data_IF_981496999592
#
_entry.id   IF_981496999592
#
_cell.length_a   1.000
_cell.length_b   1.000
_cell.length_c   1.000
_cell.angle_alpha   90.00
_cell.angle_beta   90.00
_cell.angle_gamma   90.00
#
_symmetry.space_group_name_H-M   'P 1'
#
loop_
_entity.id
_entity.type
_entity.pdbx_description
1 polymer ?
#
# COMPACT_ATOMS: atom_id res chain seq x y z
N UNK A 1 -4.24 -25.29 -25.13
CA UNK A 1 -4.22 -24.38 -24.81
C UNK A 1 -3.10 -24.08 -23.70
N UNK A 2 -2.02 -22.70 -24.04
CA UNK A 2 -1.16 -22.79 -23.22
C UNK A 2 -1.22 -22.58 -21.74
N UNK A 3 -1.85 -21.47 -21.35
CA UNK A 3 -2.37 -21.02 -19.74
C UNK A 3 -2.95 -22.29 -19.18
N UNK A 4 -3.16 -23.94 -19.62
CA UNK A 4 -3.25 -24.79 -19.01
C UNK A 4 -2.28 -25.88 -18.62
N UNK A 5 -1.00 -25.63 -19.70
CA UNK A 5 0.50 -26.33 -19.93
C UNK A 5 1.09 -26.05 -18.59
N UNK A 6 0.65 -24.20 -18.04
CA UNK A 6 1.49 -23.85 -16.73
C UNK A 6 2.87 -23.60 -17.59
N UNK A 7 3.53 -23.38 -19.42
CA UNK A 7 4.69 -23.10 -19.35
C UNK A 7 4.79 -21.68 -19.83
N UNK A 8 5.90 -21.27 -19.81
CA UNK A 8 6.15 -20.02 -20.31
C UNK A 8 7.65 -19.34 -20.03
N UNK A 9 8.19 -18.79 -21.17
CA UNK A 9 9.82 -18.81 -21.50
C UNK A 9 10.16 -16.89 -21.10
N UNK A 10 11.15 -17.02 -20.76
CA UNK A 10 11.37 -15.19 -20.84
C UNK A 10 12.43 -15.18 -22.83
N UNK A 11 11.90 -14.92 -23.27
CA UNK A 11 12.43 -15.06 -24.38
C UNK A 11 13.62 -13.53 -24.49
N UNK A 12 14.86 -14.19 -25.51
CA UNK A 12 15.69 -13.07 -25.81
C UNK A 12 15.40 -11.88 -27.43
N UNK A 13 15.56 -11.11 -27.63
CA UNK A 13 16.16 -10.22 -26.77
C UNK A 13 15.40 -9.38 -25.73
N UNK A 14 13.99 -9.50 -25.25
CA UNK A 14 13.41 -8.81 -24.54
C UNK A 14 13.44 -8.49 -22.75
N UNK A 15 14.15 -9.70 -22.28
CA UNK A 15 13.93 -10.49 -21.22
C UNK A 15 15.52 -9.70 -20.74
N UNK A 16 16.47 -9.97 -21.73
CA UNK A 16 17.99 -10.22 -21.45
C UNK A 16 18.91 -8.86 -20.62
N UNK A 17 18.24 -7.95 -20.39
CA UNK A 17 18.46 -6.48 -19.64
C UNK A 17 17.99 -7.07 -18.33
N UNK A 18 16.95 -7.74 -18.06
CA UNK A 18 16.11 -7.84 -16.83
C UNK A 18 16.33 -8.30 -15.71
N UNK A 19 16.59 -7.64 -14.44
CA UNK A 19 17.04 -8.56 -13.35
C UNK A 19 16.57 -10.13 -13.31
N UNK A 20 17.17 -11.23 -12.43
CA UNK A 20 16.70 -12.42 -12.40
C UNK A 20 15.80 -12.22 -11.12
N UNK A 21 16.06 -11.40 -10.10
CA UNK A 21 15.30 -11.09 -9.09
C UNK A 21 13.44 -11.08 -9.52
N UNK A 22 13.25 -9.96 -10.75
CA UNK A 22 12.43 -9.69 -11.54
C UNK A 22 11.48 -10.66 -11.80
N UNK A 23 12.51 -11.92 -12.49
CA UNK A 23 12.24 -13.12 -13.59
C UNK A 23 11.83 -13.64 -12.31
N UNK A 24 12.33 -13.90 -11.35
CA UNK A 24 12.05 -14.83 -10.02
C UNK A 24 10.85 -14.64 -9.67
N UNK A 25 10.33 -13.30 -9.45
CA UNK A 25 9.21 -12.84 -8.98
C UNK A 25 8.08 -13.06 -9.88
N UNK A 26 8.21 -13.48 -10.92
CA UNK A 26 7.19 -12.77 -12.26
C UNK A 26 6.87 -14.73 -12.16
N UNK A 27 8.05 -15.34 -12.27
CA UNK A 27 7.83 -16.93 -11.95
C UNK A 27 6.80 -17.42 -10.62
N UNK A 28 7.10 -16.63 -9.58
CA UNK A 28 6.18 -16.93 -8.11
C UNK A 28 4.90 -17.04 -8.80
N UNK A 29 4.83 -15.67 -9.49
CA UNK A 29 3.30 -15.09 -9.33
C UNK A 29 2.69 -16.11 -10.83
N UNK A 30 2.95 -16.94 -11.51
CA UNK A 30 2.16 -17.83 -12.64
C UNK A 30 2.52 -18.97 -12.28
N UNK A 31 3.24 -19.17 -10.79
CA UNK A 31 3.02 -20.75 -10.80
C UNK A 31 1.60 -21.63 -11.03
N UNK A 32 1.59 -22.50 -11.51
CA UNK A 32 0.49 -23.48 -12.27
C UNK A 32 -0.62 -23.72 -11.17
N UNK A 33 -0.31 -24.41 -10.02
CA UNK A 33 -0.22 -24.99 -8.96
C UNK A 33 -1.04 -23.65 -7.98
N UNK A 34 -2.06 -23.47 -7.56
CA UNK A 34 -2.30 -22.57 -6.68
C UNK A 34 -2.43 -22.94 -5.56
N UNK A 35 -1.90 -23.97 -5.21
CA UNK A 35 -1.52 -24.23 -3.52
C UNK A 35 -0.03 -23.81 -3.37
N UNK A 36 0.94 -24.11 -4.53
CA UNK A 36 2.42 -23.63 -4.18
C UNK A 36 2.22 -21.87 -4.41
N UNK A 37 1.51 -21.35 -5.38
CA UNK A 37 1.35 -20.22 -5.51
C UNK A 37 1.53 -19.15 -4.54
N UNK A 38 2.71 -18.04 -3.91
CA UNK A 38 2.69 -17.30 -2.84
C UNK A 38 1.63 -16.64 -3.28
N UNK A 39 1.06 -15.69 -2.04
CA UNK A 39 -0.20 -14.78 -1.56
C UNK A 39 0.05 -13.39 -2.18
N UNK A 40 -0.58 -12.57 -2.27
CA UNK A 40 0.20 -11.16 -2.24
C UNK A 40 0.85 -10.39 -1.26
N UNK A 41 0.54 -10.71 -0.09
CA UNK A 41 1.03 -10.66 1.22
C UNK A 41 2.72 -11.01 1.19
N UNK A 42 2.60 -12.47 0.35
CA UNK A 42 4.15 -13.24 0.58
C UNK A 42 5.06 -12.51 -0.47
N UNK A 43 4.61 -12.10 -1.40
CA UNK A 43 5.18 -11.37 -2.79
C UNK A 43 5.30 -10.40 -2.21
N UNK A 44 4.43 -9.16 -1.37
CA UNK A 44 5.15 -7.89 -1.38
C UNK A 44 6.58 -7.89 -0.11
N UNK A 45 6.31 -9.26 0.25
CA UNK A 45 8.16 -9.31 0.95
C UNK A 45 9.19 -9.58 0.15
N UNK A 46 9.21 -9.87 -1.05
CA UNK A 46 9.68 -10.64 -1.88
C UNK A 46 11.05 -9.18 -2.10
N UNK A 47 12.35 -9.24 -2.01
CA UNK A 47 13.46 -8.64 -1.74
C UNK A 47 13.23 -7.30 -3.37
N UNK A 48 12.91 -8.15 -4.39
CA UNK A 48 12.70 -7.20 -6.09
C UNK A 48 11.77 -6.12 -5.29
N UNK A 49 10.63 -6.25 -5.06
CA UNK A 49 10.01 -5.44 -4.68
C UNK A 49 9.99 -4.31 -3.44
N UNK A 50 11.12 -4.91 -2.50
CA UNK A 50 10.92 -4.34 -0.86
C UNK A 50 11.92 -3.55 -1.48
N UNK A 51 12.65 -3.28 -2.57
CA UNK A 51 14.10 -2.28 -2.87
C UNK A 51 13.48 -1.05 -3.47
N UNK A 52 12.12 -0.34 -3.48
CA UNK A 52 11.72 0.83 -3.88
C UNK A 52 10.54 1.61 -2.71
N UNK A 53 9.94 1.17 -1.19
CA UNK A 53 9.83 1.79 -0.70
C UNK A 53 9.39 1.44 0.61
N UNK A 54 10.45 2.41 0.83
CA UNK A 54 9.77 3.47 2.60
C UNK A 54 9.86 5.07 1.78
N UNK A 55 8.36 5.04 1.43
CA UNK A 55 8.06 6.40 1.41
C UNK A 55 8.32 6.98 2.72
N UNK A 56 9.55 8.22 2.60
CA UNK A 56 9.82 9.03 3.17
C UNK A 56 8.24 9.58 4.35
N UNK A 57 8.12 9.33 5.77
CA UNK A 57 7.05 10.01 6.13
C UNK A 57 6.99 11.30 6.15
N UNK A 58 6.28 12.10 4.77
CA UNK A 58 6.37 13.24 5.19
C UNK A 58 5.64 14.05 6.31
N UNK A 59 5.78 15.00 6.66
CA UNK A 59 5.13 15.19 8.04
C UNK A 59 3.60 15.42 8.06
N UNK A 60 3.01 14.86 9.00
CA UNK A 60 1.73 14.69 8.88
C UNK A 60 1.42 15.86 9.68
N UNK A 61 0.35 17.06 9.25
CA UNK A 61 0.01 17.71 9.33
C UNK A 61 -0.20 17.81 11.15
N UNK A 62 0.19 18.27 12.05
CA UNK A 62 0.23 18.62 13.10
C UNK A 62 -1.01 19.29 13.90
N UNK A 63 -2.39 18.84 12.86
CA UNK A 63 -3.57 18.97 13.23
C UNK A 63 -4.25 17.63 12.88
N UNK A 64 -4.04 16.81 12.47
CA UNK A 64 -4.30 15.40 11.93
C UNK A 64 -5.33 14.41 12.88
N UNK A 65 -4.77 14.25 14.11
CA UNK A 65 -5.68 13.82 15.31
C UNK A 65 -6.44 15.08 15.68
N UNK A 66 -6.44 16.29 15.67
CA UNK A 66 -7.72 17.29 16.27
C UNK A 66 -8.91 17.06 14.89
N UNK A 67 -8.33 16.77 13.46
CA UNK A 67 -9.51 16.67 12.55
C UNK A 67 -10.23 15.38 12.32
N UNK A 68 -9.13 14.21 12.90
CA UNK A 68 -9.85 12.62 13.19
C UNK A 68 -11.13 12.82 14.19
N UNK A 69 -10.74 13.30 15.07
CA UNK A 69 -11.55 13.49 16.36
C UNK A 69 -12.98 14.12 16.08
N UNK A 70 -12.48 15.80 15.48
CA UNK A 70 -13.63 16.21 14.68
C UNK A 70 -14.81 15.54 13.69
N UNK A 71 -13.85 15.07 12.93
CA UNK A 71 -14.64 14.19 12.33
C UNK A 71 -15.70 13.15 12.79
N UNK A 72 -14.82 12.40 13.26
CA UNK A 72 -15.94 11.50 14.50
C UNK A 72 -17.23 11.80 15.14
N UNK A 73 -16.78 13.42 15.39
CA UNK A 73 -17.68 13.91 15.96
C UNK A 73 -19.35 14.74 15.50
N UNK A 74 -18.68 14.27 13.71
CA UNK A 74 -19.65 14.60 12.81
C UNK A 74 -21.29 13.81 12.77
N UNK A 75 -22.27 14.68 12.30
CA UNK A 75 -23.30 13.65 12.34
C UNK A 75 -23.18 12.87 10.75
N UNK A 76 -23.88 11.40 10.69
CA UNK A 76 -24.19 10.97 9.74
C UNK A 76 -24.14 11.33 8.39
N UNK A 77 -25.06 12.16 8.27
CA UNK A 77 -25.47 12.80 6.69
C UNK A 77 -23.82 13.89 6.72
N UNK A 78 -23.28 14.60 7.52
CA UNK A 78 -22.13 15.25 6.79
C UNK A 78 -21.01 14.30 6.54
N UNK A 79 -20.40 13.05 7.72
CA UNK A 79 -19.78 12.19 6.71
C UNK A 79 -20.08 11.25 5.49
N UNK A 80 -21.41 11.66 5.54
CA UNK A 80 -21.63 10.87 4.10
C UNK A 80 -21.01 11.80 2.53
N UNK A 81 -21.31 13.07 3.23
CA UNK A 81 -20.98 14.10 2.34
C UNK A 81 -19.64 14.36 1.77
N UNK A 82 -19.41 14.39 3.22
CA UNK A 82 -17.34 14.30 3.13
C UNK A 82 -16.65 13.26 2.17
N UNK A 83 -17.50 12.09 2.54
CA UNK A 83 -16.94 11.22 1.74
C UNK A 83 -16.95 11.17 0.23
N UNK A 84 -17.93 11.20 -0.47
CA UNK A 84 -18.64 11.97 -1.99
C UNK A 84 -17.31 13.00 -2.40
N UNK A 85 -17.39 13.57 -1.60
CA UNK A 85 -16.42 14.92 -2.15
C UNK A 85 -15.16 14.37 -2.11
N UNK A 86 -14.70 13.32 -0.99
CA UNK A 86 -13.27 13.18 -0.94
C UNK A 86 -12.92 12.42 -2.24
N UNK A 87 -14.50 11.25 -2.63
CA UNK A 87 -14.10 10.35 -3.72
C UNK A 87 -14.04 11.33 -5.33
N UNK A 88 -13.92 12.60 -4.96
CA UNK A 88 -14.46 13.48 -6.28
C UNK A 88 -12.87 14.87 -6.46
N UNK A 89 -11.28 14.32 -5.20
CA UNK A 89 -11.20 15.17 -5.33
C UNK A 89 -9.73 14.29 -6.04
N UNK A 90 -9.00 15.22 -6.99
CA UNK A 90 -7.98 15.18 -7.95
C UNK A 90 -6.95 14.68 -7.04
N UNK A 91 -6.07 13.28 -7.88
CA UNK A 91 -4.63 12.82 -6.89
C UNK A 91 -3.74 13.66 -6.69
N UNK A 92 -3.52 14.80 -7.65
CA UNK A 92 -2.56 16.02 -7.28
C UNK A 92 -2.87 16.63 -5.76
N UNK A 93 -4.34 16.70 -5.56
CA UNK A 93 -5.07 16.92 -4.37
C UNK A 93 -4.64 16.72 -2.87
N UNK A 94 -4.89 15.17 -3.07
CA UNK A 94 -4.85 14.06 -2.55
C UNK A 94 -3.15 13.39 -2.12
N UNK A 95 -1.91 13.89 -2.82
CA UNK A 95 -1.04 13.24 -3.05
C UNK A 95 -0.11 13.41 -1.40
N UNK A 96 -0.18 14.54 -1.18
CA UNK A 96 0.82 14.53 0.72
C UNK A 96 -0.28 13.42 1.46
N UNK A 97 -1.47 13.41 1.42
CA UNK A 97 -1.96 12.26 2.36
C UNK A 97 -2.19 11.02 1.66
N UNK A 98 -1.86 10.64 0.61
CA UNK A 98 -1.64 9.42 -0.06
C UNK A 98 -0.64 8.77 0.46
N UNK A 99 0.83 9.38 0.06
CA UNK A 99 2.25 9.37 0.97
C UNK A 99 2.28 9.25 2.07
N UNK A 100 1.17 10.24 2.96
CA UNK A 100 1.71 9.82 4.37
C UNK A 100 0.56 8.45 4.75
N UNK A 101 -0.88 7.91 4.09
CA UNK A 101 -1.41 7.21 4.19
C UNK A 101 -0.37 5.78 4.07
N UNK A 102 0.30 5.70 2.93
CA UNK A 102 1.03 4.40 2.42
C UNK A 102 2.13 4.68 3.46
N UNK A 103 2.91 5.41 3.98
CA UNK A 103 3.72 5.09 4.59
C UNK A 103 3.20 4.81 6.23
N UNK A 104 2.06 5.09 6.80
CA UNK A 104 1.48 4.69 7.65
C UNK A 104 0.86 2.91 7.79
N UNK A 105 0.59 2.37 6.30
CA UNK A 105 0.20 1.28 6.23
C UNK A 105 1.55 0.52 5.44
N UNK A 106 1.74 -0.16 6.46
CA UNK A 106 3.13 -1.02 6.65
C UNK A 106 2.88 -2.43 6.22
N UNK A 107 1.51 -3.39 6.27
CA UNK A 107 1.50 -4.22 5.49
C UNK A 107 1.00 -3.87 4.06
N UNK A 108 0.57 -2.93 3.64
CA UNK A 108 0.17 -2.50 2.74
C UNK A 108 -1.27 -2.86 2.05
N UNK A 109 -1.98 -3.44 3.32
CA UNK A 109 -3.26 -4.24 2.64
C UNK A 109 -4.64 -2.87 2.33
N UNK A 110 -3.69 -1.32 2.01
CA UNK A 110 -4.82 -0.69 1.88
C UNK A 110 -5.65 -0.19 2.77
N UNK A 111 -5.67 -0.58 4.13
CA UNK A 111 -6.19 0.24 5.33
C UNK A 111 -5.15 0.61 5.91
N UNK A 112 -5.97 1.43 7.45
CA UNK A 112 -4.89 1.51 8.36
C UNK A 112 -5.45 0.66 9.71
N UNK A 113 -4.86 -0.33 10.40
CA UNK A 113 -5.57 -0.67 11.60
C UNK A 113 -5.00 0.13 12.75
N UNK A 114 -6.25 0.36 13.91
CA UNK A 114 -5.48 0.57 15.19
C UNK A 114 -4.29 0.63 15.46
N UNK A 115 -2.95 -0.18 15.25
CA UNK A 115 -1.98 -0.82 15.55
C UNK A 115 -0.80 0.41 14.87
N UNK A 116 -1.29 0.22 13.34
CA UNK A 116 -0.38 1.30 12.44
C UNK A 116 -0.69 2.93 12.58
N UNK A 117 -1.95 2.85 13.07
CA UNK A 117 -1.84 4.25 13.19
C UNK A 117 -1.09 4.87 14.39
N UNK A 118 -1.16 4.53 15.74
CA UNK A 118 -0.65 4.34 16.70
C UNK A 118 1.10 4.06 16.77
N UNK A 119 2.00 3.11 15.78
CA UNK A 119 2.80 3.20 15.87
C UNK A 119 3.20 4.14 14.85
N UNK A 120 2.70 4.76 13.82
CA UNK A 120 3.20 5.63 13.21
C UNK A 120 3.03 7.09 13.96
N UNK A 121 1.91 7.29 14.50
CA UNK A 121 1.31 8.41 15.10
C UNK A 121 2.62 8.79 15.99
N UNK A 122 3.42 7.88 16.94
CA UNK A 122 4.49 7.44 18.15
C UNK A 122 5.75 7.77 17.26
N UNK A 123 5.84 7.51 15.57
CA UNK A 123 7.59 7.45 14.94
C UNK A 123 7.12 8.91 14.92
N UNK A 124 6.69 9.67 14.57
CA UNK A 124 6.58 11.64 14.34
C UNK A 124 5.97 11.97 15.47
N UNK A 125 6.56 11.26 17.29
CA UNK A 125 6.49 12.27 18.11
C UNK A 125 5.38 12.82 18.56
N UNK A 126 4.31 12.54 17.51
CA UNK A 126 2.82 12.74 18.52
C UNK A 126 2.32 11.75 19.91
N UNK A 127 1.75 12.59 20.65
CA UNK A 127 1.12 12.06 21.78
C UNK A 127 0.32 10.93 21.74
N UNK A 128 -0.17 9.64 21.60
CA UNK A 128 -1.10 9.40 21.45
C UNK A 128 -2.52 9.82 22.77
N UNK A 129 -3.77 10.54 22.69
CA UNK A 129 -4.68 10.39 23.59
C UNK A 129 -5.11 9.07 24.58
N UNK A 130 -5.30 9.15 25.84
CA UNK A 130 -5.56 7.70 26.48
C UNK A 130 -7.04 7.21 25.63
#
# INVERSE_FOLDING_TARGET
AKVKDGSFEFRSPEWDGISSGCKNLITQMVTLDVSCRPSAAELLQNPWLNFKSQPAIGPICKNFMSRLKSFQAHTKLKKVVLTVVAQQLRDEQVETLQNTFRALDRNGDGTLSPQEVKDGLASMGMKIPP
#
